data_IF_284024118243
#
_entry.id   IF_284024118243
#
_cell.length_a   1.000
_cell.length_b   1.000
_cell.length_c   1.000
_cell.angle_alpha   90.00
_cell.angle_beta   90.00
_cell.angle_gamma   90.00
#
_symmetry.space_group_name_H-M   'P 1'
#
loop_
_entity.id
_entity.type
_entity.pdbx_description
1 polymer ?
#
# COMPACT_ATOMS: atom_id res chain seq x y z
N UNK A 1 4.24 17.63 3.98
CA UNK A 1 4.28 15.68 3.75
C UNK A 1 3.35 16.11 2.41
N UNK A 2 3.94 14.76 1.73
CA UNK A 2 3.55 14.74 0.95
C UNK A 2 2.68 13.13 0.46
N UNK A 3 2.25 12.54 -0.28
CA UNK A 3 1.33 10.93 -0.64
C UNK A 3 2.39 10.54 -1.81
N UNK A 4 2.34 9.19 -2.03
CA UNK A 4 2.26 8.24 -3.08
C UNK A 4 2.03 7.25 -3.36
N UNK A 5 0.90 6.85 -4.61
CA UNK A 5 0.12 6.03 -4.58
C UNK A 5 0.77 5.03 -5.75
N UNK A 6 0.56 3.73 -5.55
CA UNK A 6 1.53 2.68 -6.12
C UNK A 6 0.47 1.97 -6.64
N UNK A 7 0.45 2.13 -8.34
CA UNK A 7 -0.82 1.77 -9.28
C UNK A 7 0.04 0.88 -10.35
N UNK A 8 0.72 0.44 -10.57
CA UNK A 8 2.00 0.04 -11.43
C UNK A 8 1.58 -1.77 -11.32
N UNK A 9 0.65 -2.45 -10.74
CA UNK A 9 0.27 -3.70 -10.64
C UNK A 9 -0.41 -3.81 -12.04
N UNK A 10 -0.64 -5.09 -12.77
CA UNK A 10 -1.50 -5.82 -13.50
C UNK A 10 -2.87 -6.16 -13.13
N UNK A 11 -3.07 -6.48 -11.90
CA UNK A 11 -4.85 -6.86 -11.59
C UNK A 11 -4.93 -8.02 -11.97
N UNK A 12 -3.97 -9.06 -12.74
CA UNK A 12 -4.75 -10.42 -12.89
C UNK A 12 -5.78 -11.05 -12.43
N UNK A 13 -6.52 -10.88 -11.38
CA UNK A 13 -7.43 -11.82 -10.50
C UNK A 13 -8.58 -10.99 -11.04
N UNK A 14 -8.67 -9.68 -11.68
CA UNK A 14 -9.71 -9.09 -11.85
C UNK A 14 -9.93 -9.38 -13.47
N UNK A 15 -9.43 -10.18 -14.22
CA UNK A 15 -9.49 -10.57 -15.32
C UNK A 15 -10.15 -8.84 -16.62
N UNK A 16 -11.06 -9.24 -17.64
CA UNK A 16 -11.31 -8.62 -18.25
C UNK A 16 -11.60 -7.05 -18.07
N UNK A 17 -11.80 -6.93 -16.62
CA UNK A 17 -12.11 -5.70 -16.05
C UNK A 17 -10.68 -4.81 -15.78
N UNK A 18 -9.34 -5.52 -16.19
CA UNK A 18 -7.96 -4.98 -16.19
C UNK A 18 -7.56 -5.17 -17.59
N UNK A 19 -8.03 -5.56 -18.75
CA UNK A 19 -7.66 -6.06 -20.34
C UNK A 19 -6.88 -4.92 -20.52
N UNK A 20 -8.25 -3.44 -20.41
CA UNK A 20 -8.21 -1.94 -21.12
C UNK A 20 -7.75 -1.39 -20.38
N UNK A 21 -7.68 -1.08 -18.99
CA UNK A 21 -7.03 -0.34 -18.24
C UNK A 21 -6.34 -0.55 -16.89
N UNK A 22 -5.74 0.03 -16.03
CA UNK A 22 -4.97 -0.37 -14.97
C UNK A 22 -6.00 -0.86 -13.67
N UNK A 23 -5.50 -1.82 -12.69
CA UNK A 23 -6.49 -1.94 -11.65
C UNK A 23 -7.23 -0.82 -11.33
N UNK A 24 -6.12 0.35 -11.03
CA UNK A 24 -6.66 1.49 -10.38
C UNK A 24 -7.56 2.31 -11.11
N UNK A 25 -7.98 2.09 -11.61
CA UNK A 25 -9.11 2.43 -12.96
C UNK A 25 -10.26 1.08 -12.58
N UNK A 26 -9.79 0.43 -12.35
CA UNK A 26 -11.22 -0.47 -11.82
C UNK A 26 -12.38 0.10 -11.64
N UNK A 27 -13.46 0.48 -11.27
CA UNK A 27 -14.83 1.51 -10.70
C UNK A 27 -15.66 0.48 -10.24
N UNK A 28 -15.81 0.83 -8.35
CA UNK A 28 -16.18 0.32 -8.14
C UNK A 28 -16.96 1.79 -7.22
N UNK A 29 -18.30 0.95 -7.12
CA UNK A 29 -19.79 2.15 -7.14
C UNK A 29 -19.57 3.45 -7.54
N UNK A 30 -19.29 3.14 -9.14
CA UNK A 30 -19.17 3.82 -10.34
C UNK A 30 -18.28 5.13 -9.82
N UNK A 31 -16.97 4.95 -9.08
CA UNK A 31 -15.71 5.65 -8.96
C UNK A 31 -14.45 4.70 -9.28
N UNK A 32 -13.53 4.77 -10.12
CA UNK A 32 -12.54 4.53 -10.26
C UNK A 32 -11.18 4.19 -9.02
N UNK A 33 -11.42 2.93 -8.83
CA UNK A 33 -10.57 2.94 -7.15
C UNK A 33 -9.62 4.12 -6.93
N UNK A 34 -8.27 4.71 -7.97
CA UNK A 34 -7.66 5.37 -7.90
C UNK A 34 -8.27 7.07 -6.81
N UNK A 35 -9.40 7.25 -7.60
CA UNK A 35 -10.06 8.51 -7.37
C UNK A 35 -10.56 8.76 -5.54
N UNK A 36 -10.93 7.75 -5.02
CA UNK A 36 -11.21 7.34 -3.50
C UNK A 36 -9.68 7.99 -3.03
N UNK A 37 -8.55 7.26 -2.89
CA UNK A 37 -7.24 7.49 -2.71
C UNK A 37 -7.17 9.33 -2.82
N UNK A 38 -6.93 9.48 -4.05
CA UNK A 38 -7.08 10.84 -4.00
C UNK A 38 -7.83 11.60 -3.43
N UNK A 39 -9.08 11.66 -3.53
CA UNK A 39 -10.42 12.41 -2.77
C UNK A 39 -9.76 12.08 -1.56
N UNK A 40 -9.48 11.38 -0.97
CA UNK A 40 -9.13 11.03 0.66
C UNK A 40 -7.60 11.85 0.87
N UNK A 41 -7.00 11.98 0.37
CA UNK A 41 -5.61 12.72 0.59
C UNK A 41 -6.02 14.28 0.36
N UNK A 42 -6.64 14.73 -1.02
CA UNK A 42 -6.76 16.02 -1.08
C UNK A 42 -8.02 16.70 -0.17
N UNK A 43 -8.78 16.05 0.42
CA UNK A 43 -9.54 16.36 1.20
C UNK A 43 -8.72 16.49 3.22
N UNK A 44 -8.02 15.54 3.65
CA UNK A 44 -7.16 15.74 4.69
C UNK A 44 -5.78 16.90 3.98
N UNK A 45 -6.35 17.49 3.21
CA UNK A 45 -4.97 18.48 3.19
C UNK A 45 -3.70 18.49 2.04
N UNK A 46 -3.68 17.30 1.61
CA UNK A 46 -2.04 16.91 1.11
C UNK A 46 -2.57 16.70 -0.48
N UNK A 47 -1.69 18.05 -0.93
CA UNK A 47 -1.72 18.50 -2.51
C UNK A 47 -0.75 17.71 -3.40
N UNK A 48 0.60 17.31 -2.24
CA UNK A 48 1.99 16.97 -3.29
C UNK A 48 1.07 15.22 -3.32
N UNK A 49 0.63 15.01 -4.20
CA UNK A 49 1.07 13.29 -4.67
C UNK A 49 1.36 13.11 -5.80
N UNK A 50 2.09 11.94 -6.23
CA UNK A 50 2.85 10.91 -6.58
C UNK A 50 1.74 10.00 -7.24
N UNK A 51 1.80 9.50 -8.04
CA UNK A 51 1.05 8.29 -8.60
C UNK A 51 2.12 7.58 -9.48
N UNK A 52 2.61 6.48 -8.73
CA UNK A 52 3.75 5.52 -9.53
C UNK A 52 2.70 4.81 -10.86
N UNK A 53 2.79 4.52 -11.67
CA UNK A 53 2.15 3.74 -12.65
C UNK A 53 3.27 2.39 -13.51
N UNK A 54 2.67 1.85 -13.80
CA UNK A 54 3.12 0.85 -14.85
C UNK A 54 2.22 0.39 -15.98
N UNK A 55 1.47 -0.56 -15.73
CA UNK A 55 0.59 -1.26 -16.51
C UNK A 55 -0.60 -0.35 -16.89
N UNK A 56 -0.28 -0.63 -18.15
CA UNK A 56 -1.18 0.73 -18.96
C UNK A 56 -1.27 2.12 -18.71
N UNK A 57 -0.19 2.55 -18.57
CA UNK A 57 0.85 3.56 -18.23
C UNK A 57 0.02 4.91 -18.77
N UNK A 58 -0.40 4.99 -20.02
CA UNK A 58 -1.01 6.17 -20.58
C UNK A 58 -2.33 6.21 -20.76
N UNK A 59 -2.91 5.11 -20.10
CA UNK A 59 -4.49 5.16 -19.75
C UNK A 59 -4.63 5.80 -18.61
N UNK A 60 -3.29 5.29 -17.52
CA UNK A 60 -3.59 6.07 -16.62
C UNK A 60 -3.72 7.58 -16.11
N UNK A 61 -2.17 7.99 -16.98
CA UNK A 61 -1.80 9.24 -17.28
C UNK A 61 -3.13 9.60 -17.94
N UNK A 62 -3.51 9.93 -19.04
CA UNK A 62 -4.95 10.37 -19.72
C UNK A 62 -5.37 10.83 -18.47
N UNK A 63 -6.58 9.77 -17.60
CA UNK A 63 -7.38 9.58 -16.87
C UNK A 63 -6.75 10.99 -15.77
N UNK A 64 -5.95 10.68 -14.98
CA UNK A 64 -5.17 11.68 -14.49
C UNK A 64 -4.81 13.11 -14.42
N UNK A 65 -4.73 13.34 -15.57
CA UNK A 65 -4.60 14.42 -16.52
C UNK A 65 -6.12 15.14 -16.98
N UNK A 66 -7.12 14.69 -17.10
CA UNK A 66 -8.33 14.68 -17.51
C UNK A 66 -9.14 15.18 -16.08
N UNK A 67 -8.96 14.44 -15.29
CA UNK A 67 -9.73 14.46 -13.64
C UNK A 67 -8.80 15.35 -12.74
N UNK A 68 -7.71 14.89 -12.56
CA UNK A 68 -6.93 16.13 -11.53
C UNK A 68 -5.59 17.40 -11.77
N UNK A 69 -6.13 18.24 -11.20
CA UNK A 69 -4.90 19.46 -11.33
C UNK A 69 -3.81 19.21 -11.49
N UNK A 70 -3.16 18.48 -10.18
CA UNK A 70 -1.63 18.50 -10.34
C UNK A 70 -1.65 16.82 -9.14
N UNK A 71 -1.08 16.34 -9.95
CA UNK A 71 -0.75 14.78 -9.79
C UNK A 71 1.04 14.58 -10.07
N UNK A 72 1.68 14.33 -9.49
CA UNK A 72 3.05 13.81 -10.44
C UNK A 72 3.05 12.46 -10.48
N UNK A 73 3.72 12.19 -11.87
CA UNK A 73 3.57 10.66 -12.66
C UNK A 73 5.05 10.40 -12.43
N UNK A 74 5.27 8.98 -12.04
CA UNK A 74 6.37 8.44 -12.32
C UNK A 74 5.71 7.07 -12.93
N UNK A 75 6.74 6.20 -13.39
CA UNK A 75 6.48 5.11 -14.61
C UNK A 75 7.67 4.30 -13.88
N UNK A 76 6.85 2.73 -13.40
CA UNK A 76 7.60 1.77 -13.53
C UNK A 76 7.73 0.83 -14.32
N UNK A 77 9.10 1.37 -15.59
CA UNK A 77 9.31 0.43 -16.75
C UNK A 77 9.18 -1.02 -16.92
N UNK A 78 9.99 -0.99 -15.52
CA UNK A 78 9.97 -2.86 -15.03
C UNK A 78 8.95 -3.66 -14.36
N UNK A 79 7.55 -2.90 -14.40
CA UNK A 79 6.44 -3.44 -13.42
C UNK A 79 6.25 -5.13 -14.14
N UNK A 80 6.63 -5.58 -14.64
CA UNK A 80 6.19 -6.83 -15.49
C UNK A 80 7.27 -8.00 -14.44
N UNK A 81 8.44 -7.39 -13.92
CA UNK A 81 9.81 -8.19 -13.71
C UNK A 81 10.10 -7.81 -12.02
N UNK A 82 8.98 -6.97 -11.55
CA UNK A 82 9.31 -6.17 -10.49
C UNK A 82 7.85 -6.13 -9.13
N UNK A 83 8.02 -6.00 -8.33
CA UNK A 83 6.88 -5.36 -7.19
C UNK A 83 6.51 -4.15 -6.56
N UNK A 84 5.80 -3.70 -5.44
CA UNK A 84 5.11 -2.88 -4.84
C UNK A 84 6.59 -2.25 -4.32
N UNK A 85 7.26 -3.03 -3.32
CA UNK A 85 8.67 -2.09 -3.61
C UNK A 85 9.26 -1.24 -4.35
N UNK A 86 9.76 -2.02 -4.99
CA UNK A 86 9.97 -1.45 -6.29
C UNK A 86 9.63 -0.35 -7.29
N UNK A 87 8.43 -0.33 -7.03
CA UNK A 87 7.60 0.97 -7.55
C UNK A 87 7.31 1.77 -6.98
N UNK A 88 7.35 1.53 -5.37
CA UNK A 88 7.61 3.04 -4.10
C UNK A 88 8.98 3.81 -4.71
N UNK A 89 10.23 2.86 -4.92
CA UNK A 89 11.21 3.86 -4.88
C UNK A 89 11.51 4.10 -6.69
N UNK A 90 11.08 3.91 -7.80
CA UNK A 90 10.80 4.53 -8.88
C UNK A 90 10.61 6.06 -8.52
N UNK A 91 9.56 6.18 -7.21
CA UNK A 91 9.56 7.62 -7.06
C UNK A 91 10.45 8.29 -5.95
N UNK A 92 11.68 8.12 -5.72
CA UNK A 92 12.36 7.99 -4.54
C UNK A 92 12.59 9.34 -4.37
N UNK A 93 12.97 10.53 -5.70
CA UNK A 93 13.15 11.87 -5.66
C UNK A 93 11.85 12.32 -5.04
N UNK A 94 10.81 11.37 -4.67
CA UNK A 94 9.58 12.89 -4.62
C UNK A 94 9.40 12.49 -3.00
N UNK A 95 10.11 11.90 -2.40
CA UNK A 95 10.48 11.35 -0.90
C UNK A 95 11.11 12.13 -0.23
N UNK A 96 11.43 13.32 -0.02
CA UNK A 96 12.11 14.81 0.51
C UNK A 96 11.34 15.39 1.72
N UNK A 97 10.02 14.61 2.17
CA UNK A 97 9.17 15.23 3.63
C UNK A 97 8.60 13.83 4.15
N UNK A 98 7.84 14.18 4.88
CA UNK A 98 6.75 13.60 5.30
C UNK A 98 6.12 12.93 4.24
N UNK A 99 6.12 11.78 4.34
CA UNK A 99 5.59 10.79 2.81
C UNK A 99 4.43 9.52 3.05
N UNK A 100 3.47 9.74 2.88
CA UNK A 100 2.53 8.56 3.04
C UNK A 100 2.57 7.29 1.43
N UNK A 101 2.67 6.17 1.86
CA UNK A 101 2.40 5.55 0.96
C UNK A 101 1.41 4.79 1.05
N UNK A 102 0.25 4.44 -0.44
CA UNK A 102 -0.61 4.17 -0.43
C UNK A 102 -1.06 3.16 -1.47
N UNK A 103 -1.03 1.69 -1.58
CA UNK A 103 -1.43 0.77 -2.67
C UNK A 103 -2.68 1.27 -3.23
N UNK A 104 -3.20 1.45 -4.46
CA UNK A 104 -4.28 1.97 -5.32
C UNK A 104 -5.38 1.17 -5.26
N UNK A 105 -5.54 0.05 -4.79
CA UNK A 105 -6.60 -0.60 -4.86
C UNK A 105 -7.46 -0.76 -3.57
N UNK A 106 -6.95 0.09 -2.46
CA UNK A 106 -7.35 0.35 -1.36
C UNK A 106 -8.67 1.30 -1.00
N UNK A 107 -9.89 0.88 -0.57
CA UNK A 107 -10.91 2.29 -0.96
C UNK A 107 -10.74 2.14 0.65
N UNK A 108 -10.75 3.89 0.94
CA UNK A 108 -10.87 3.86 2.29
C UNK A 108 -11.37 5.95 2.32
N UNK A 109 -11.59 6.02 3.56
CA UNK A 109 -11.40 7.61 3.23
C UNK A 109 -10.40 8.71 3.90
N UNK A 110 -10.86 10.04 4.33
CA UNK A 110 -9.92 10.85 4.70
C UNK A 110 -9.16 10.67 6.36
N UNK A 111 -10.30 10.48 7.14
CA UNK A 111 -9.96 9.98 8.72
C UNK A 111 -8.49 9.42 8.71
N UNK A 112 -8.22 8.40 7.35
CA UNK A 112 -6.81 7.54 7.53
C UNK A 112 -5.94 8.09 7.28
N UNK A 113 -5.91 9.07 6.49
CA UNK A 113 -5.37 9.84 6.23
C UNK A 113 -4.66 10.95 7.93
N UNK A 114 -5.87 11.31 7.95
CA UNK A 114 -5.16 12.56 9.45
C UNK A 114 -4.56 11.75 10.54
N UNK A 115 -5.36 10.32 10.78
CA UNK A 115 -4.58 9.42 11.63
C UNK A 115 -3.07 9.51 11.55
N UNK A 116 -2.73 8.95 10.31
CA UNK A 116 -1.72 9.04 9.94
C UNK A 116 -0.91 10.24 9.82
N UNK A 117 -1.26 11.68 8.93
CA UNK A 117 -1.09 13.10 9.74
C UNK A 117 -0.33 13.08 10.89
N UNK A 118 -1.45 12.85 12.12
CA UNK A 118 -1.00 13.23 13.62
C UNK A 118 0.28 12.81 13.66
N UNK A 119 0.62 11.04 13.10
CA UNK A 119 1.88 10.40 13.75
C UNK A 119 3.37 10.84 13.81
N UNK A 120 4.01 10.64 14.90
CA UNK A 120 5.52 11.41 14.54
C UNK A 120 6.62 10.02 14.45
N UNK A 121 6.22 9.10 14.93
CA UNK A 121 6.78 8.13 14.38
C UNK A 121 7.50 7.75 13.36
N UNK A 122 8.67 7.68 13.18
CA UNK A 122 10.08 7.40 12.30
C UNK A 122 9.01 6.73 11.36
N UNK A 123 8.61 5.35 11.18
CA UNK A 123 7.55 4.08 10.63
C UNK A 123 6.42 3.92 10.94
N UNK A 124 5.52 4.71 10.78
CA UNK A 124 3.86 4.56 11.09
C UNK A 124 2.88 3.14 10.01
N UNK A 125 2.51 2.60 10.52
CA UNK A 125 1.94 1.07 9.98
C UNK A 125 0.30 1.43 10.20
N UNK A 126 -0.37 1.43 8.93
CA UNK A 126 -1.87 1.37 9.29
C UNK A 126 -2.40 0.40 9.20
N UNK A 127 -2.83 -0.43 9.93
CA UNK A 127 -3.63 -2.26 10.41
C UNK A 127 -4.76 -2.15 10.92
N UNK A 128 -5.37 -3.21 10.39
CA UNK A 128 -6.98 -3.32 10.94
C UNK A 128 -7.58 -4.44 12.14
N UNK A 129 -7.56 -4.38 13.16
CA UNK A 129 -7.84 -4.95 14.33
C UNK A 129 -9.06 -5.99 13.98
N UNK A 130 -10.22 -5.33 13.46
CA UNK A 130 -10.92 -6.13 12.85
C UNK A 130 -11.13 -6.44 12.00
N UNK A 131 -9.77 -7.11 10.76
CA UNK A 131 -9.60 -7.63 9.68
C UNK A 131 -10.41 -9.15 9.61
N UNK A 132 -10.71 -9.98 10.64
CA UNK A 132 -11.25 -11.29 10.01
C UNK A 132 -12.93 -11.11 9.65
N UNK A 133 -13.44 -10.22 10.20
CA UNK A 133 -14.96 -9.99 9.76
C UNK A 133 -15.01 -9.30 7.97
N UNK A 134 -13.53 -8.49 7.66
CA UNK A 134 -13.88 -8.51 6.03
C UNK A 134 -13.04 -9.82 5.31
N UNK A 135 -12.24 -10.33 6.19
CA UNK A 135 -11.44 -11.71 5.39
C UNK A 135 -12.64 -12.36 4.84
N UNK A 136 -13.70 -13.08 6.09
CA UNK A 136 -14.96 -13.99 5.96
C UNK A 136 -15.64 -13.33 5.13
N UNK A 137 -16.05 -12.24 4.49
CA UNK A 137 -16.32 -12.01 3.44
C UNK A 137 -15.65 -12.01 2.01
N UNK A 138 -14.51 -12.27 1.94
CA UNK A 138 -13.21 -11.89 0.98
C UNK A 138 -13.11 -13.17 0.63
N UNK A 139 -13.05 -14.20 1.30
CA UNK A 139 -12.00 -15.48 1.12
C UNK A 139 -13.41 -16.69 2.12
N UNK A 140 -13.16 -17.77 1.61
CA UNK A 140 -13.54 -18.67 1.91
C UNK A 140 -12.41 -19.49 2.88
N UNK A 141 -11.49 -19.38 2.81
CA UNK A 141 -10.51 -19.29 3.90
C UNK A 141 -9.83 -18.37 4.28
N UNK A 142 -10.18 -17.96 5.35
CA UNK A 142 -9.45 -16.18 5.88
C UNK A 142 -7.69 -16.34 5.83
N UNK A 143 -7.36 -17.83 6.65
CA UNK A 143 -5.80 -18.04 6.17
C UNK A 143 -5.20 -18.15 5.20
N UNK A 144 -5.85 -18.30 3.46
CA UNK A 144 -5.09 -18.65 2.48
C UNK A 144 -4.49 -17.09 1.88
N UNK A 145 -4.73 -15.91 2.59
CA UNK A 145 -4.55 -14.82 2.59
C UNK A 145 -3.80 -13.72 3.63
N UNK A 146 -4.05 -13.99 4.50
CA UNK A 146 -3.49 -13.28 5.82
C UNK A 146 -2.70 -13.83 6.05
N UNK A 147 -1.80 -12.69 6.55
CA UNK A 147 -0.06 -12.54 7.09
C UNK A 147 -0.10 -12.83 8.96
N UNK A 148 1.19 -13.26 9.38
CA UNK A 148 1.16 -12.66 10.56
C UNK A 148 1.49 -11.12 10.62
N UNK A 149 1.46 -10.88 12.01
CA UNK A 149 1.15 -9.79 12.35
C UNK A 149 1.39 -10.01 14.13
N UNK A 150 2.93 -9.06 14.94
CA UNK A 150 2.76 -9.27 16.08
C UNK A 150 2.94 -7.71 16.32
N UNK A 151 2.19 -7.10 17.90
CA UNK A 151 2.33 -5.89 17.86
C UNK A 151 2.50 -5.97 19.70
N UNK A 152 3.24 -5.35 19.43
CA UNK A 152 4.12 -5.46 21.65
C UNK A 152 3.75 -3.80 22.03
N UNK A 153 3.41 -3.41 22.56
CA UNK A 153 3.92 -1.94 23.32
C UNK A 153 2.87 -1.18 22.24
N UNK A 154 2.20 -1.49 21.39
CA UNK A 154 1.83 -0.74 20.33
C UNK A 154 2.79 -0.63 18.89
N UNK A 155 3.84 -1.56 19.09
CA UNK A 155 4.60 -1.35 17.88
C UNK A 155 4.79 -2.69 17.34
N UNK A 156 4.96 -2.69 16.31
CA UNK A 156 4.91 -4.10 15.52
C UNK A 156 6.37 -4.99 15.33
N UNK A 157 5.95 -6.11 15.90
CA UNK A 157 7.86 -6.58 16.04
C UNK A 157 7.41 -7.67 14.81
N UNK A 158 6.70 -8.66 14.35
CA UNK A 158 6.53 -9.26 13.26
C UNK A 158 5.53 -8.43 12.36
N UNK A 159 6.08 -9.00 10.58
CA UNK A 159 5.17 -8.61 9.44
C UNK A 159 5.40 -9.36 8.43
N UNK A 160 4.18 -9.98 7.83
CA UNK A 160 4.37 -10.61 6.82
C UNK A 160 4.31 -11.85 6.60
N UNK A 161 4.71 -12.64 7.65
CA UNK A 161 5.05 -14.41 7.09
C UNK A 161 3.54 -14.99 7.33
N UNK A 162 3.83 -16.18 6.31
CA UNK A 162 2.63 -16.64 6.14
C UNK A 162 1.98 -17.86 7.38
N UNK A 163 0.87 -17.56 7.97
CA UNK A 163 0.37 -18.35 8.98
C UNK A 163 -0.36 -19.40 8.95
N UNK A 164 -0.67 -20.30 9.55
CA UNK A 164 -2.15 -21.39 9.73
C UNK A 164 -2.66 -21.29 10.73
N UNK A 165 -2.13 -20.33 11.52
CA UNK A 165 -3.11 -19.99 12.79
C UNK A 165 -3.27 -19.06 13.35
N UNK A 166 -4.75 -18.71 13.80
CA UNK A 166 -4.87 -16.84 13.99
C UNK A 166 -4.11 -16.35 14.79
N UNK A 167 -3.84 -17.16 16.04
CA UNK A 167 -3.14 -16.85 17.22
C UNK A 167 -1.86 -16.17 17.10
N UNK A 168 -1.43 -15.93 15.81
CA UNK A 168 -0.50 -15.06 15.36
C UNK A 168 -0.76 -13.75 14.62
N UNK A 169 -1.91 -13.43 14.58
CA UNK A 169 -2.50 -12.32 13.84
C UNK A 169 -3.05 -11.06 14.79
N UNK A 170 -2.36 -10.45 15.24
CA UNK A 170 -2.79 -9.39 16.14
C UNK A 170 -3.54 -7.92 15.48
N UNK A 171 -3.19 -8.03 13.90
CA UNK A 171 -4.05 -7.38 12.88
C UNK A 171 -3.92 -7.61 11.49
N UNK A 172 -4.32 -7.08 10.04
CA UNK A 172 -3.77 -7.40 9.36
C UNK A 172 -3.20 -6.14 8.96
N UNK A 173 -1.83 -6.05 7.90
CA UNK A 173 -1.49 -4.85 7.14
C UNK A 173 -2.58 -4.17 5.97
N UNK A 174 -3.02 -3.16 6.19
CA UNK A 174 -3.99 -2.72 5.07
C UNK A 174 -3.22 -2.17 3.74
N UNK A 175 -1.97 -1.84 3.66
CA UNK A 175 -1.62 -1.54 2.46
C UNK A 175 -1.67 -0.25 2.25
N UNK A 176 -1.52 0.77 3.58
CA UNK A 176 -1.28 2.44 3.90
C UNK A 176 0.11 2.22 4.95
N UNK A 177 1.06 3.20 4.77
CA UNK A 177 1.96 3.35 5.55
C UNK A 177 2.57 4.66 5.55
N UNK A 178 3.72 5.45 6.89
CA UNK A 178 4.13 6.51 6.59
C UNK A 178 5.39 6.75 6.86
N UNK A 179 6.24 7.13 6.24
CA UNK A 179 7.25 7.27 6.59
C UNK A 179 7.94 9.08 7.22
N UNK A 180 8.83 9.33 8.29
CA UNK A 180 9.04 10.55 8.48
C UNK A 180 10.11 11.33 7.51
N UNK A 181 10.22 12.40 7.40
CA UNK A 181 11.12 13.11 6.97
C UNK A 181 12.84 12.60 7.05
N UNK A 182 12.77 12.58 8.46
CA UNK A 182 14.25 12.65 9.25
C UNK A 182 14.71 10.94 9.10
N UNK A 183 13.66 10.03 8.61
CA UNK A 183 13.97 8.68 8.64
C UNK A 183 14.28 8.19 6.93
N UNK A 184 13.61 9.08 6.50
CA UNK A 184 13.77 8.60 4.93
C UNK A 184 15.17 8.11 4.34
N UNK A 185 16.30 8.79 4.83
CA UNK A 185 17.76 8.67 4.46
C UNK A 185 18.26 6.93 4.86
N UNK A 186 17.65 6.95 5.65
CA UNK A 186 17.67 5.48 6.67
C UNK A 186 17.05 4.45 5.65
N UNK A 187 15.59 4.77 5.61
CA UNK A 187 14.48 3.94 4.49
C UNK A 187 15.57 3.36 3.33
N UNK A 188 16.37 4.33 2.91
CA UNK A 188 17.11 4.82 1.49
C UNK A 188 18.19 3.94 1.69
N UNK A 189 18.96 3.74 2.34
CA UNK A 189 20.06 3.07 3.08
C UNK A 189 19.82 1.69 2.71
N UNK A 190 18.94 1.06 3.78
CA UNK A 190 18.28 -0.03 3.85
C UNK A 190 18.15 -1.05 2.51
N UNK A 191 16.88 -0.33 1.19
CA UNK A 191 17.28 -0.85 -0.17
C UNK A 191 18.35 -0.43 -0.74
N UNK A 192 19.20 0.65 -0.45
CA UNK A 192 20.36 0.88 -1.92
C UNK A 192 21.30 -0.64 -0.67
N UNK A 193 21.05 -1.02 0.12
CA UNK A 193 22.00 -2.41 1.19
C UNK A 193 21.73 -3.68 0.84
N UNK A 194 20.43 -3.82 0.60
CA UNK A 194 19.36 -4.92 0.27
C UNK A 194 20.89 -6.34 -0.71
N UNK A 195 21.06 -7.41 0.07
CA UNK A 195 21.47 -8.36 -1.02
C UNK A 195 21.22 -8.65 -1.86
N UNK A 196 21.65 -8.41 -3.26
CA UNK A 196 20.90 -8.83 -4.56
C UNK A 196 20.94 -9.78 -4.93
N UNK A 197 21.99 -10.68 -4.20
CA UNK A 197 22.08 -12.47 -4.46
C UNK A 197 20.72 -13.37 -3.22
N UNK A 198 20.56 -12.41 -2.07
CA UNK A 198 19.37 -13.55 -1.42
C UNK A 198 18.14 -13.11 -2.05
N UNK A 199 17.65 -13.89 -1.24
CA UNK A 199 15.99 -14.68 -1.92
C UNK A 199 14.93 -13.91 -0.38
N UNK A 200 14.26 -13.01 -0.55
CA UNK A 200 12.93 -12.52 0.32
C UNK A 200 11.85 -13.30 0.10
N UNK A 201 11.60 -14.35 0.42
CA UNK A 201 10.84 -15.18 0.85
C UNK A 201 10.10 -15.61 -0.68
N UNK A 202 11.28 -15.96 -1.25
CA UNK A 202 11.39 -17.01 -2.35
C UNK A 202 11.55 -15.78 -4.01
N UNK A 203 11.73 -14.45 -3.63
CA UNK A 203 11.69 -13.22 -4.55
C UNK A 203 13.46 -12.95 -4.31
N UNK A 204 13.57 -12.54 -5.44
CA UNK A 204 14.70 -11.75 -5.85
C UNK A 204 14.50 -9.70 -5.01
N UNK A 205 15.53 -9.19 -5.07
CA UNK A 205 15.58 -7.98 -4.51
C UNK A 205 14.75 -6.63 -5.09
N UNK A 206 13.95 -6.75 -6.35
CA UNK A 206 13.35 -6.29 -7.00
C UNK A 206 11.94 -6.83 -7.23
N UNK A 207 11.55 -8.21 -6.24
CA UNK A 207 10.58 -8.69 -6.09
C UNK A 207 10.19 -8.57 -4.81
N UNK A 208 10.98 -8.16 -3.92
CA UNK A 208 10.74 -7.87 -2.46
C UNK A 208 9.13 -7.97 -2.52
N UNK A 209 8.72 -8.05 -1.71
CA UNK A 209 7.04 -7.59 -0.56
C UNK A 209 7.78 -6.80 -0.01
N UNK A 210 6.55 -5.70 -0.33
CA UNK A 210 6.41 -4.22 1.40
C UNK A 210 6.62 -4.60 2.47
N UNK A 211 5.96 -6.14 2.75
CA UNK A 211 6.13 -6.40 4.47
C UNK A 211 7.36 -6.65 4.70
N UNK A 212 8.11 -8.07 3.35
CA UNK A 212 9.27 -8.15 3.80
C UNK A 212 10.48 -7.06 3.69
N UNK A 213 9.96 -6.11 3.43
CA UNK A 213 11.12 -4.88 2.81
C UNK A 213 10.88 -4.05 4.65
N UNK A 214 9.78 -3.87 5.16
CA UNK A 214 9.22 -3.33 6.48
C UNK A 214 9.84 -3.80 7.19
N UNK A 215 9.81 -5.23 7.02
CA UNK A 215 10.40 -5.76 8.30
C UNK A 215 12.01 -6.02 8.30
N UNK A 216 12.64 -5.92 7.15
CA UNK A 216 13.92 -5.88 7.26
C UNK A 216 14.42 -4.27 7.81
N UNK A 217 13.55 -3.06 7.76
CA UNK A 217 13.95 -1.93 8.47
C UNK A 217 12.63 -2.15 10.01
N UNK A 218 11.84 -2.94 10.22
CA UNK A 218 11.58 -3.22 11.45
C UNK A 218 12.74 -3.62 12.31
N UNK A 219 12.76 -4.69 11.87
CA UNK A 219 14.31 -5.62 12.56
C UNK A 219 15.37 -4.94 12.68
N UNK A 220 16.29 -3.69 11.74
CA UNK A 220 17.02 -3.18 12.40
C UNK A 220 16.67 -1.71 13.26
N UNK A 221 15.33 -1.42 13.46
CA UNK A 221 15.38 0.00 13.98
C UNK A 221 14.06 -0.30 14.78
N UNK A 222 13.82 -1.25 15.17
CA UNK A 222 12.42 -1.10 16.13
C UNK A 222 11.39 -0.15 16.57
N UNK A 223 11.42 0.33 15.59
CA UNK A 223 10.48 2.06 15.53
C UNK A 223 9.31 1.96 14.61
N UNK A 224 8.63 0.91 14.10
CA UNK A 224 7.31 0.81 13.58
C UNK A 224 6.32 0.69 14.58
N UNK A 225 5.38 2.02 14.46
CA UNK A 225 3.96 2.29 15.10
C UNK A 225 3.09 1.62 14.87
N UNK A 226 2.44 0.65 14.96
CA UNK A 226 1.33 0.52 14.62
C UNK A 226 -0.34 1.49 14.71
N UNK A 227 -0.79 2.22 13.46
CA UNK A 227 -1.78 3.16 13.59
C UNK A 227 -3.36 1.93 13.27
N UNK A 228 -4.27 2.19 13.96
CA UNK A 228 -5.24 0.98 13.67
C UNK A 228 -6.65 1.77 12.87
N UNK A 229 -6.96 0.99 11.93
CA UNK A 229 -7.91 1.89 10.68
C UNK A 229 -9.05 2.21 11.82
N UNK A 230 -9.49 3.49 11.74
CA UNK A 230 -10.30 4.45 12.19
C UNK A 230 -12.03 3.23 11.99
N UNK A 231 -12.60 2.70 10.51
CA UNK A 231 -13.19 2.41 10.19
C UNK A 231 -13.24 1.38 9.38
N UNK A 232 -14.08 0.91 8.26
CA UNK A 232 -14.24 0.03 7.40
C UNK A 232 -13.61 0.65 6.09
N UNK A 233 -12.82 -0.01 5.11
CA UNK A 233 -12.33 -0.21 4.52
C UNK A 233 -12.21 -1.55 3.61
N UNK A 234 -12.22 -1.37 2.34
CA UNK A 234 -12.10 -2.47 1.26
C UNK A 234 -10.25 -2.22 0.33
N UNK A 235 -10.46 -3.97 0.54
CA UNK A 235 -8.97 -3.87 -0.95
C UNK A 235 -10.09 -4.39 -1.79
N UNK A 236 -9.98 -3.83 -3.39
CA UNK A 236 -10.40 -4.52 -4.36
C UNK A 236 -9.35 -5.50 -5.16
N UNK A 237 -9.77 -6.89 -4.87
CA UNK A 237 -8.28 -7.43 -6.07
C UNK A 237 -8.87 -8.60 -6.60
N UNK A 238 -10.44 -9.07 -6.11
CA UNK A 238 -11.17 -9.89 -7.12
C UNK A 238 -12.14 -9.76 -7.53
N UNK A 239 -13.12 -9.90 -8.76
CA UNK A 239 -14.30 -9.57 -8.79
C UNK A 239 -15.75 -9.85 -7.95
N UNK A 240 -15.15 -10.59 -7.17
CA UNK A 240 -16.34 -10.79 -5.77
C UNK A 240 -16.37 -9.41 -4.53
N UNK A 241 -14.90 -9.30 -4.32
CA UNK A 241 -14.57 -7.40 -4.00
C UNK A 241 -15.96 -6.35 -3.96
N UNK A 242 -15.79 -6.74 -4.98
CA UNK A 242 -17.35 -5.58 -5.60
C UNK A 242 -18.62 -5.46 -5.17
N UNK A 243 -18.64 -6.64 -4.76
CA UNK A 243 -20.16 -6.84 -4.04
C UNK A 243 -20.22 -6.14 -2.73
N UNK A 244 -18.96 -6.03 -1.95
CA UNK A 244 -18.91 -5.97 -0.40
C UNK A 244 -19.38 -4.41 -0.65
N UNK A 245 -20.09 -3.75 0.71
CA UNK A 245 -20.68 -2.83 0.97
C UNK A 245 -19.65 -2.49 2.07
N UNK A 246 -19.11 -1.14 2.23
CA UNK A 246 -18.20 -0.66 3.33
C UNK A 246 -19.20 0.78 3.15
N UNK A 247 -19.98 1.54 3.12
CA UNK A 247 -20.97 2.71 3.09
C UNK A 247 -22.01 2.73 3.71
#
# INVERSE_FOLDING_TARGET
MKAIILAAGLGSRLEELTKDRPKCLVEYKNMPLISYQLNAFLKAGINDIAVVGGYKFEVLKNYLNANFKKVKLYENTDFASSNMTYTMFCAREFMDDDTIISYSDIIYDYEFIELLKACKNELSVMVDKNWLELWKQRFSDPLSDAESMEIQDGFIKELGKKVTHIDKIDAQYIGLFKFNKSFLSSVFDVWDNLDKNRYYDSKNWKNIYMTSFLTEIINKFDNAKAIFAPKNWLEIDQKTDLEIDIF
#
